data_IF_938713921602
#
_entry.id   IF_938713921602
#
_cell.length_a   1.000
_cell.length_b   1.000
_cell.length_c   1.000
_cell.angle_alpha   90.00
_cell.angle_beta   90.00
_cell.angle_gamma   90.00
#
_symmetry.space_group_name_H-M   'P 1'
#
loop_
_entity.id
_entity.type
_entity.pdbx_description
1 polymer ?
#
# COMPACT_ATOMS: atom_id res chain seq x y z
N UNK A 1 -6.34 32.99 7.20
CA UNK A 1 -7.81 32.76 7.04
C UNK A 1 -8.69 33.71 8.11
N UNK A 2 -9.79 33.99 8.37
CA UNK A 2 -10.46 34.41 9.69
C UNK A 2 -11.33 32.73 9.35
N UNK A 3 -11.40 32.94 10.71
CA UNK A 3 -12.07 31.09 11.10
C UNK A 3 -13.95 31.45 10.42
N UNK A 4 -14.75 30.61 10.28
CA UNK A 4 -15.74 31.09 9.69
C UNK A 4 -16.25 31.77 8.77
N UNK A 5 -14.85 32.75 7.75
CA UNK A 5 -15.13 33.24 6.66
C UNK A 5 -14.00 33.10 5.56
N UNK A 6 -14.80 33.40 4.04
CA UNK A 6 -13.73 33.57 3.37
C UNK A 6 -12.36 34.54 2.92
N UNK A 7 -12.41 35.39 3.83
CA UNK A 7 -11.42 36.64 4.40
C UNK A 7 -10.27 35.71 4.84
N UNK A 8 -9.34 35.90 3.79
CA UNK A 8 -7.68 35.29 3.99
C UNK A 8 -6.84 35.48 2.62
N UNK A 9 -5.10 35.93 3.21
CA UNK A 9 -4.31 36.49 2.84
C UNK A 9 -3.20 35.25 2.60
N UNK A 10 -2.24 35.37 1.61
CA UNK A 10 -1.02 34.64 1.76
C UNK A 10 0.39 35.16 2.06
N UNK A 11 1.05 34.66 2.96
CA UNK A 11 2.25 35.44 3.31
C UNK A 11 3.43 35.62 2.28
N UNK A 12 3.88 36.58 2.27
CA UNK A 12 5.14 36.92 1.39
C UNK A 12 6.44 36.02 1.76
N UNK A 13 7.40 36.25 1.16
CA UNK A 13 8.60 35.61 1.04
C UNK A 13 9.37 35.88 2.30
N UNK A 14 9.46 37.17 2.81
CA UNK A 14 9.91 37.18 4.18
C UNK A 14 8.49 36.69 5.35
N UNK A 15 7.61 36.34 5.63
CA UNK A 15 6.84 35.75 6.32
C UNK A 15 5.60 36.81 6.57
N UNK A 16 5.65 38.27 6.48
CA UNK A 16 4.65 39.70 6.16
C UNK A 16 3.81 38.91 5.86
N UNK A 17 2.37 39.18 6.44
CA UNK A 17 1.07 39.03 6.12
C UNK A 17 0.31 40.70 6.33
N UNK A 18 -0.63 41.30 5.95
CA UNK A 18 -2.01 41.91 5.99
C UNK A 18 -3.27 41.66 5.33
N UNK A 19 -4.03 41.49 6.63
CA UNK A 19 -5.48 41.58 6.47
C UNK A 19 -6.26 41.96 6.68
N UNK A 20 -7.12 42.71 5.93
CA UNK A 20 -8.23 43.70 6.41
C UNK A 20 -9.71 43.17 6.50
N UNK A 21 -10.23 43.93 7.35
CA UNK A 21 -11.95 43.85 7.42
C UNK A 21 -11.75 42.95 8.57
N UNK A 22 -11.07 42.98 9.20
CA UNK A 22 -11.02 41.56 10.84
C UNK A 22 -11.47 42.47 11.71
N UNK A 23 -12.37 41.91 12.51
CA UNK A 23 -12.81 42.45 13.65
C UNK A 23 -12.54 42.26 15.03
N UNK A 24 -11.85 42.80 15.90
CA UNK A 24 -11.34 42.61 17.31
C UNK A 24 -12.15 40.91 17.83
N UNK A 25 -11.48 40.68 17.99
CA UNK A 25 -11.27 39.31 18.97
C UNK A 25 -12.08 38.23 18.00
N UNK A 26 -11.71 38.34 16.57
CA UNK A 26 -11.93 36.98 15.02
C UNK A 26 -10.70 35.92 15.82
N UNK A 27 -10.69 34.80 15.11
CA UNK A 27 -10.06 33.96 15.28
C UNK A 27 -9.27 33.55 13.93
N UNK A 28 -7.96 34.00 14.15
CA UNK A 28 -7.04 33.60 12.76
C UNK A 28 -6.80 32.24 12.64
N UNK A 29 -7.24 31.28 11.78
CA UNK A 29 -6.18 30.37 11.45
C UNK A 29 -5.36 30.31 10.55
N UNK A 30 -3.95 29.99 10.65
CA UNK A 30 -2.84 30.28 10.03
C UNK A 30 -2.16 28.56 9.79
N UNK A 31 -2.37 28.22 8.32
CA UNK A 31 -1.76 26.87 7.93
C UNK A 31 -0.70 27.05 7.27
N UNK A 32 0.20 25.84 7.05
CA UNK A 32 1.30 25.54 6.41
C UNK A 32 1.47 24.37 6.42
N UNK A 33 2.23 23.83 5.07
CA UNK A 33 2.17 22.78 4.63
C UNK A 33 3.54 21.96 5.29
N UNK A 34 3.33 21.04 5.68
CA UNK A 34 4.39 20.67 6.98
C UNK A 34 4.10 21.18 8.61
N UNK A 35 3.06 22.04 9.24
CA UNK A 35 3.42 23.02 10.20
C UNK A 35 1.42 22.27 10.63
N UNK A 36 1.70 22.41 12.36
CA UNK A 36 0.02 22.59 12.78
C UNK A 36 -0.32 23.89 12.38
N UNK A 37 -1.38 23.33 11.96
CA UNK A 37 -2.75 24.64 11.90
C UNK A 37 -2.88 25.27 13.60
N UNK A 38 -2.78 26.55 13.34
CA UNK A 38 -2.67 27.80 14.79
C UNK A 38 -3.38 28.35 14.45
N UNK A 39 -4.42 28.69 15.79
CA UNK A 39 -5.43 29.48 15.87
C UNK A 39 -5.48 29.98 16.85
N UNK A 40 -5.40 31.72 15.97
CA UNK A 40 -4.39 32.82 17.18
C UNK A 40 -5.68 33.68 17.20
N UNK A 41 -6.20 34.03 18.49
CA UNK A 41 -7.27 35.14 18.55
C UNK A 41 -6.69 36.77 18.25
N UNK A 42 -7.20 37.54 17.57
CA UNK A 42 -6.34 38.62 17.47
C UNK A 42 -7.18 39.75 18.64
N UNK A 43 -6.30 40.45 18.97
CA UNK A 43 -6.68 41.42 19.63
C UNK A 43 -6.59 42.98 19.13
N UNK A 44 -6.27 43.34 17.96
CA UNK A 44 -6.40 44.88 17.14
C UNK A 44 -4.55 44.87 17.54
N UNK A 45 -3.68 44.41 17.36
CA UNK A 45 -2.01 44.84 18.11
C UNK A 45 -1.81 43.52 16.96
N UNK A 46 -0.20 43.98 15.75
CA UNK A 46 0.54 43.16 15.04
C UNK A 46 0.68 42.28 15.83
N UNK A 47 0.60 41.03 15.23
CA UNK A 47 0.46 39.54 15.52
C UNK A 47 1.87 38.62 14.97
N UNK A 48 3.02 38.56 15.75
CA UNK A 48 3.76 37.56 15.41
C UNK A 48 3.65 36.30 15.89
N UNK A 49 3.58 35.23 14.64
CA UNK A 49 2.96 33.81 14.86
C UNK A 49 4.56 32.75 14.39
N UNK A 50 4.25 31.59 15.24
CA UNK A 50 5.56 31.18 14.95
C UNK A 50 4.52 29.85 15.32
N UNK A 51 4.76 28.53 13.83
CA UNK A 51 3.91 28.11 13.47
C UNK A 51 5.32 26.61 13.97
N UNK A 52 4.34 25.49 14.24
CA UNK A 52 5.17 24.45 14.84
C UNK A 52 4.97 23.09 14.00
N UNK A 53 6.23 22.32 13.88
CA UNK A 53 6.29 21.57 12.40
C UNK A 53 5.13 20.62 13.34
N UNK A 54 4.30 20.10 12.25
CA UNK A 54 3.68 19.00 12.43
C UNK A 54 4.19 17.54 12.03
N UNK A 55 5.29 17.52 13.41
CA UNK A 55 6.00 15.48 13.23
C UNK A 55 4.90 14.84 13.58
N UNK A 56 3.51 14.94 13.29
CA UNK A 56 2.89 13.60 12.93
C UNK A 56 3.58 13.17 11.70
N UNK A 57 4.34 12.38 11.95
CA UNK A 57 5.19 11.65 10.51
C UNK A 57 4.17 10.39 11.00
N UNK A 58 3.36 10.52 9.77
CA UNK A 58 2.41 8.98 9.99
C UNK A 58 3.24 7.82 10.06
N UNK A 59 3.45 7.51 11.85
CA UNK A 59 4.23 6.64 11.50
C UNK A 59 3.51 4.98 11.09
N UNK A 60 4.64 5.29 10.13
CA UNK A 60 4.11 3.57 9.29
C UNK A 60 4.48 2.31 10.52
N UNK A 61 3.51 1.77 10.60
CA UNK A 61 3.56 0.94 11.42
C UNK A 61 3.46 -0.72 10.23
N UNK A 62 4.51 -1.49 10.11
CA UNK A 62 5.08 -2.27 9.70
C UNK A 62 5.08 -3.67 10.43
N UNK A 63 3.93 -4.87 10.22
CA UNK A 63 4.12 -5.96 10.94
C UNK A 63 5.20 -6.49 10.38
N UNK A 64 6.45 -7.38 11.07
CA UNK A 64 7.49 -7.86 11.40
C UNK A 64 7.06 -8.70 12.31
N UNK A 65 7.01 -10.38 11.78
CA UNK A 65 7.12 -11.29 12.30
C UNK A 65 6.11 -11.26 13.30
N UNK A 66 6.14 -11.39 14.85
CA UNK A 66 5.00 -11.56 15.91
C UNK A 66 4.91 -9.93 16.51
N UNK A 67 5.66 -9.36 15.61
CA UNK A 67 5.04 -7.50 16.30
C UNK A 67 5.11 -6.69 15.41
N UNK A 68 4.71 -5.75 15.95
CA UNK A 68 4.57 -4.20 15.00
C UNK A 68 5.94 -3.32 15.20
N UNK A 69 6.23 -3.05 14.25
CA UNK A 69 7.84 -2.30 14.23
C UNK A 69 7.49 -1.22 13.42
N UNK A 70 7.63 -0.01 13.75
CA UNK A 70 7.65 1.57 12.93
C UNK A 70 8.49 1.33 11.81
N UNK A 71 8.09 1.58 10.69
CA UNK A 71 8.97 1.65 9.43
C UNK A 71 10.55 2.61 9.56
N UNK A 72 10.59 3.23 10.09
CA UNK A 72 11.73 3.90 10.22
C UNK A 72 12.82 3.23 11.41
N UNK A 73 12.34 2.38 12.02
CA UNK A 73 13.28 1.47 13.16
C UNK A 73 13.60 0.14 12.24
N UNK A 74 13.08 -0.08 11.13
CA UNK A 74 13.54 -1.29 10.58
C UNK A 74 14.80 -1.10 9.74
N UNK A 75 15.92 -2.59 9.91
CA UNK A 75 17.08 -1.89 9.90
C UNK A 75 17.19 -3.10 8.41
N UNK A 76 16.14 -4.06 8.47
CA UNK A 76 16.10 -5.24 7.11
C UNK A 76 14.89 -4.55 5.96
N UNK A 77 15.37 -5.52 4.55
CA UNK A 77 14.61 -5.08 3.37
C UNK A 77 13.21 -5.25 3.38
N UNK A 78 12.71 -4.56 4.24
CA UNK A 78 11.03 -4.70 4.46
C UNK A 78 10.27 -3.60 3.59
N UNK A 79 9.30 -3.91 2.42
CA UNK A 79 8.29 -3.63 1.34
C UNK A 79 7.02 -3.70 2.40
N UNK A 80 6.37 -2.79 2.63
CA UNK A 80 5.09 -2.61 3.27
C UNK A 80 4.15 -2.01 2.10
N UNK A 81 2.89 -2.36 1.98
CA UNK A 81 1.74 -2.13 0.96
C UNK A 81 0.37 -1.74 2.40
N UNK A 82 -0.09 -0.70 2.38
CA UNK A 82 -1.55 -0.92 2.67
C UNK A 82 -2.32 -1.16 1.90
N UNK A 83 -3.49 -1.97 2.55
CA UNK A 83 -4.58 -2.83 2.01
C UNK A 83 -5.47 -1.24 0.79
N UNK A 84 -5.54 -0.15 1.32
CA UNK A 84 -6.26 0.60 0.59
C UNK A 84 -5.36 1.04 -1.12
N UNK A 85 -4.44 0.38 -1.43
CA UNK A 85 -3.95 0.80 -2.81
C UNK A 85 -4.60 -0.58 -3.45
N UNK A 86 -4.89 -1.44 -2.79
CA UNK A 86 -5.40 -2.72 -3.39
C UNK A 86 -7.23 -2.19 -3.97
N UNK A 87 -7.61 -1.91 -2.89
CA UNK A 87 -8.77 -1.73 -3.22
C UNK A 87 -9.59 -0.27 -4.13
N UNK A 88 -8.43 0.45 -4.42
CA UNK A 88 -8.66 1.35 -5.41
C UNK A 88 -8.86 0.43 -6.87
N UNK A 89 -7.83 -0.38 -7.13
CA UNK A 89 -8.40 -1.37 -8.12
C UNK A 89 -9.01 -2.66 -8.68
N UNK A 90 -9.29 -2.77 -10.08
CA UNK A 90 -10.42 -3.86 -9.87
C UNK A 90 -9.67 -5.27 -10.00
N UNK A 91 -9.43 -5.65 -9.15
CA UNK A 91 -8.17 -6.90 -8.95
C UNK A 91 -8.84 -8.15 -8.44
N UNK A 92 -8.65 -9.54 -9.17
CA UNK A 92 -9.63 -10.55 -8.85
C UNK A 92 -8.56 -11.42 -7.70
N UNK A 93 -7.09 -11.45 -7.88
CA UNK A 93 -6.23 -11.90 -7.12
C UNK A 93 -4.95 -11.13 -6.27
N UNK A 94 -4.87 -11.33 -5.16
CA UNK A 94 -3.62 -10.68 -4.58
C UNK A 94 -2.78 -10.21 -5.61
N UNK A 95 -2.30 -10.88 -6.36
CA UNK A 95 -1.14 -11.28 -7.50
C UNK A 95 -1.15 -10.09 -8.21
N UNK A 96 -2.57 -9.56 -8.63
CA UNK A 96 -2.42 -8.86 -9.47
C UNK A 96 -2.58 -7.51 -9.06
N UNK A 97 -3.30 -7.15 -7.88
CA UNK A 97 -2.68 -6.35 -7.05
C UNK A 97 -1.48 -5.65 -6.61
N UNK A 98 -0.69 -6.53 -6.34
CA UNK A 98 1.13 -6.53 -5.82
C UNK A 98 1.51 -6.18 -7.02
N UNK A 99 1.31 -6.44 -8.20
CA UNK A 99 2.32 -6.46 -9.70
C UNK A 99 2.64 -5.11 -9.87
N UNK A 100 3.79 -4.55 -9.62
CA UNK A 100 4.46 -3.86 -9.73
C UNK A 100 4.50 -2.20 -8.93
N UNK A 101 3.85 -2.97 -7.79
CA UNK A 101 3.53 -2.19 -6.36
C UNK A 101 4.93 -2.47 -5.52
N UNK A 102 5.31 -4.11 -5.46
CA UNK A 102 6.33 -4.16 -4.44
C UNK A 102 7.75 -4.02 -5.45
N UNK A 103 8.75 -3.37 -5.23
CA UNK A 103 9.85 -3.69 -5.56
C UNK A 103 10.35 -5.00 -5.68
N UNK A 104 11.11 -5.79 -6.75
CA UNK A 104 11.96 -7.24 -6.27
C UNK A 104 10.60 -8.06 -5.87
N UNK A 105 9.57 -8.41 -6.01
CA UNK A 105 8.46 -9.16 -6.04
C UNK A 105 8.32 -9.52 -7.66
N UNK A 106 8.44 -10.17 -7.89
CA UNK A 106 7.86 -10.95 -9.19
C UNK A 106 6.90 -12.21 -9.21
N UNK A 107 6.00 -11.57 -10.11
CA UNK A 107 4.68 -12.03 -9.92
C UNK A 107 4.02 -12.98 -11.21
N UNK A 108 3.75 -14.50 -11.00
CA UNK A 108 3.63 -14.47 -12.83
C UNK A 108 2.01 -15.23 -12.42
N UNK A 109 1.55 -14.69 -13.27
CA UNK A 109 -0.32 -15.57 -13.31
C UNK A 109 -0.32 -16.49 -14.38
N UNK A 110 -0.55 -17.68 -13.67
CA UNK A 110 -0.88 -18.78 -14.63
C UNK A 110 -1.68 -18.69 -15.56
N UNK A 111 -2.58 -19.20 -16.39
CA UNK A 111 -3.34 -19.01 -17.24
C UNK A 111 -3.42 -17.99 -18.52
N UNK A 112 -2.70 -16.82 -18.14
CA UNK A 112 -2.91 -15.66 -18.81
C UNK A 112 -3.70 -14.67 -18.33
N UNK A 113 -4.10 -14.89 -16.97
CA UNK A 113 -4.50 -14.16 -16.13
C UNK A 113 -6.32 -14.63 -16.21
N UNK A 114 -6.44 -15.94 -16.86
CA UNK A 114 -8.14 -16.17 -17.05
C UNK A 114 -8.84 -16.54 -15.89
N UNK A 115 -10.40 -16.15 -16.03
CA UNK A 115 -11.19 -16.16 -14.25
C UNK A 115 -10.39 -17.39 -13.41
N UNK A 116 -10.38 -17.50 -12.13
CA UNK A 116 -9.50 -18.18 -11.34
C UNK A 116 -7.96 -18.48 -11.42
N UNK A 117 -7.87 -18.17 -12.48
CA UNK A 117 -6.10 -17.72 -12.59
C UNK A 117 -5.33 -17.61 -11.29
N UNK A 118 -4.24 -18.62 -11.02
CA UNK A 118 -3.80 -18.47 -9.70
C UNK A 118 -2.90 -17.63 -9.76
N UNK A 119 -2.05 -16.96 -8.83
CA UNK A 119 -0.37 -16.58 -8.88
C UNK A 119 0.38 -16.98 -8.21
N UNK A 120 1.70 -17.51 -8.40
CA UNK A 120 2.55 -17.52 -8.19
C UNK A 120 3.97 -16.14 -7.82
N UNK A 121 4.58 -16.37 -6.70
CA UNK A 121 5.53 -15.20 -5.80
C UNK A 121 6.84 -15.49 -5.94
N UNK A 122 7.65 -14.97 -6.60
CA UNK A 122 8.97 -14.98 -6.30
C UNK A 122 9.62 -13.37 -5.82
N UNK A 123 10.81 -13.86 -4.76
CA UNK A 123 11.47 -12.39 -4.10
C UNK A 123 12.79 -13.00 -4.48
N UNK A 124 13.61 -12.18 -4.98
CA UNK A 124 14.95 -12.18 -5.42
C UNK A 124 15.23 -12.99 -6.79
N UNK A 125 14.03 -13.37 -7.15
CA UNK A 125 14.25 -14.86 -8.49
C UNK A 125 14.84 -16.10 -8.47
N UNK A 126 15.12 -16.84 -9.12
CA UNK A 126 15.39 -18.14 -9.06
C UNK A 126 16.49 -18.09 -8.40
N UNK A 127 16.83 -18.57 -7.33
CA UNK A 127 18.43 -18.96 -6.53
C UNK A 127 18.63 -20.33 -6.51
N UNK A 128 17.70 -21.21 -7.10
CA UNK A 128 17.96 -22.77 -6.76
C UNK A 128 17.59 -23.17 -7.83
N UNK A 129 17.87 -24.78 -8.63
CA UNK A 129 17.48 -25.55 -9.70
C UNK A 129 15.86 -25.71 -9.23
N UNK A 130 15.76 -26.16 -8.54
CA UNK A 130 14.48 -26.78 -7.82
C UNK A 130 13.70 -25.23 -7.44
N UNK A 131 13.82 -24.66 -7.63
CA UNK A 131 12.63 -23.45 -7.53
C UNK A 131 12.56 -23.05 -6.10
N UNK A 132 11.66 -22.41 -5.67
CA UNK A 132 10.75 -21.78 -3.84
C UNK A 132 10.51 -20.71 -4.15
N UNK A 133 9.39 -20.96 -3.29
CA UNK A 133 8.69 -20.38 -3.50
C UNK A 133 8.46 -19.49 -1.82
N UNK A 134 8.46 -17.80 -1.44
CA UNK A 134 8.69 -17.74 -0.17
C UNK A 134 7.16 -17.78 0.64
N UNK A 135 6.96 -18.25 1.85
CA UNK A 135 6.39 -18.48 2.86
C UNK A 135 5.25 -17.40 3.03
N UNK A 136 4.32 -17.92 2.73
CA UNK A 136 3.03 -16.59 2.94
C UNK A 136 2.12 -16.87 4.01
N UNK A 137 2.24 -16.08 4.88
CA UNK A 137 1.65 -16.16 5.95
C UNK A 137 0.37 -14.93 6.37
N UNK A 138 -0.67 -15.44 6.64
CA UNK A 138 -1.65 -14.70 6.86
C UNK A 138 -2.62 -14.72 8.57
N UNK A 139 -2.44 -13.35 8.54
CA UNK A 139 -2.65 -13.20 10.39
C UNK A 139 -1.44 -14.62 11.17
N UNK A 140 -0.36 -14.92 10.73
CA UNK A 140 0.84 -15.79 11.32
C UNK A 140 0.35 -17.25 10.57
N UNK A 141 -0.51 -17.52 9.83
CA UNK A 141 -1.26 -18.71 9.77
C UNK A 141 -0.47 -18.77 8.05
N UNK A 142 -0.06 -19.93 8.25
CA UNK A 142 0.71 -20.48 6.56
C UNK A 142 -0.83 -20.87 5.25
N UNK A 143 -0.77 -20.41 4.52
CA UNK A 143 -1.75 -20.06 3.87
C UNK A 143 -1.68 -19.66 2.19
N UNK A 144 -2.25 -20.00 1.49
CA UNK A 144 -2.15 -19.91 -0.27
C UNK A 144 -2.64 -18.57 -0.16
N UNK A 145 -2.08 -17.02 -0.50
CA UNK A 145 -2.67 -15.82 -0.94
C UNK A 145 -3.70 -15.87 -1.78
N UNK A 146 -3.65 -17.31 -2.91
CA UNK A 146 -4.88 -16.77 -3.59
C UNK A 146 -5.88 -17.05 -3.37
N UNK A 147 -6.62 -17.74 -1.90
CA UNK A 147 -7.58 -17.80 -0.80
C UNK A 147 -8.35 -16.53 -0.51
N UNK A 148 -7.48 -15.46 -0.05
CA UNK A 148 -7.46 -14.68 0.54
C UNK A 148 -8.18 -13.60 -0.36
N UNK A 149 -9.62 -13.01 0.13
CA UNK A 149 -10.06 -11.59 -0.47
C UNK A 149 -9.41 -10.36 -0.61
N UNK A 150 -8.94 -9.91 -1.31
CA UNK A 150 -8.13 -8.35 -1.72
C UNK A 150 -8.87 -7.79 -0.63
N UNK A 151 -9.99 -7.54 -0.68
CA UNK A 151 -10.89 -6.57 0.28
C UNK A 151 -10.70 -6.33 1.66
N UNK A 152 -10.62 -8.19 2.20
CA UNK A 152 -10.57 -8.06 3.61
C UNK A 152 -8.99 -7.67 3.99
N UNK A 153 -8.05 -7.32 3.21
CA UNK A 153 -6.76 -6.93 3.70
C UNK A 153 -6.78 -5.57 4.18
N UNK A 154 -5.98 -5.59 5.52
CA UNK A 154 -5.36 -4.08 6.03
C UNK A 154 -4.00 -3.66 5.32
N UNK A 155 -3.09 -4.80 5.12
CA UNK A 155 -1.40 -4.81 5.10
C UNK A 155 -0.85 -6.31 4.90
N UNK A 156 -0.36 -5.62 3.66
CA UNK A 156 0.70 -6.57 3.46
C UNK A 156 2.31 -5.92 3.50
N UNK A 157 3.59 -7.15 4.48
CA UNK A 157 4.13 -7.27 4.55
C UNK A 157 5.70 -7.91 3.60
N UNK A 158 6.66 -7.61 3.07
CA UNK A 158 6.81 -8.55 2.53
C UNK A 158 8.98 -7.92 2.58
N UNK A 159 9.13 -9.25 3.18
CA UNK A 159 9.94 -9.69 4.15
C UNK A 159 11.18 -10.10 2.56
N UNK A 160 12.36 -9.46 2.44
CA UNK A 160 13.16 -9.66 1.43
C UNK A 160 14.95 -9.95 1.88
N UNK A 161 15.03 -9.60 2.80
CA UNK A 161 16.29 -10.39 3.64
C UNK A 161 16.24 -11.26 4.52
N UNK A 162 17.33 -12.21 4.97
CA UNK A 162 17.29 -13.06 5.58
C UNK A 162 17.67 -12.72 7.56
N UNK A 163 17.80 -11.47 7.45
CA UNK A 163 17.70 -10.83 8.82
C UNK A 163 16.61 -11.23 9.34
N UNK A 164 15.49 -10.08 8.42
CA UNK A 164 14.20 -10.05 8.89
C UNK A 164 13.23 -11.10 8.88
N UNK A 165 13.61 -12.26 7.82
CA UNK A 165 13.06 -13.18 7.90
C UNK A 165 13.32 -14.51 8.44
N UNK A 166 14.48 -14.60 9.50
CA UNK A 166 14.60 -15.15 10.38
C UNK A 166 14.46 -15.84 11.48
N UNK A 167 13.54 -15.39 12.07
CA UNK A 167 12.70 -15.83 13.32
C UNK A 167 11.39 -16.96 12.44
N UNK A 168 11.15 -17.14 11.04
CA UNK A 168 10.69 -17.96 10.25
C UNK A 168 11.40 -19.42 10.12
N UNK A 169 12.26 -19.05 10.21
CA UNK A 169 13.75 -20.70 10.12
C UNK A 169 13.85 -21.07 8.45
N UNK A 170 14.01 -22.23 8.59
CA UNK A 170 14.67 -22.35 6.55
C UNK A 170 13.57 -22.25 5.68
N UNK A 171 12.16 -22.19 6.44
CA UNK A 171 11.09 -22.25 5.47
C UNK A 171 11.05 -20.43 4.66
N UNK A 172 12.11 -19.19 5.56
CA UNK A 172 11.78 -18.67 5.00
C UNK A 172 13.13 -18.03 4.04
N UNK A 173 13.67 -18.90 3.45
CA UNK A 173 14.91 -18.86 3.00
C UNK A 173 14.52 -17.89 1.65
N UNK A 174 13.56 -18.20 0.79
CA UNK A 174 13.11 -17.51 -0.60
C UNK A 174 12.28 -16.44 0.08
N UNK A 175 12.46 -15.92 1.33
CA UNK A 175 11.56 -14.80 1.50
C UNK A 175 10.13 -14.65 2.07
N UNK A 176 9.52 -14.06 2.78
CA UNK A 176 8.43 -14.23 3.65
C UNK A 176 7.41 -13.17 3.20
N UNK A 177 5.95 -13.17 3.19
CA UNK A 177 4.98 -11.97 2.84
C UNK A 177 4.11 -12.70 3.98
N UNK A 178 3.94 -11.54 4.48
CA UNK A 178 2.92 -11.23 5.55
C UNK A 178 1.53 -10.18 5.41
N UNK A 179 0.12 -11.18 5.50
CA UNK A 179 -0.87 -10.62 4.89
C UNK A 179 -1.61 -10.36 6.06
N UNK A 180 -1.90 -9.12 6.44
CA UNK A 180 -2.88 -8.96 7.81
C UNK A 180 -3.96 -8.44 7.18
N UNK A 181 -5.53 -9.40 7.90
CA UNK A 181 -6.36 -9.01 7.46
C UNK A 181 -6.69 -7.91 8.47
N UNK A 182 -8.05 -7.32 7.90
CA UNK A 182 -8.72 -6.43 8.97
C UNK A 182 -9.77 -7.04 10.10
N UNK A 183 -9.44 -6.31 11.05
CA UNK A 183 -9.91 -6.92 12.04
C UNK A 183 -10.99 -6.04 12.62
N UNK A 184 -12.01 -6.89 13.38
CA UNK A 184 -12.88 -6.14 13.88
C UNK A 184 -12.61 -4.93 14.83
N UNK A 185 -13.53 -3.60 14.68
CA UNK A 185 -13.05 -2.59 15.72
C UNK A 185 -14.58 -2.28 16.39
N UNK A 186 -14.09 -2.44 18.12
CA UNK A 186 -15.61 -2.25 18.78
C UNK A 186 -16.09 -1.21 18.42
N UNK A 187 -16.97 -0.73 18.12
CA UNK A 187 -17.79 0.67 17.24
C UNK A 187 -19.54 0.54 18.39
N UNK A 188 -19.30 1.34 18.80
CA UNK A 188 -21.23 1.69 19.14
C UNK A 188 -22.59 1.17 18.93
N UNK A 189 -22.15 1.37 17.45
CA UNK A 189 -22.89 1.29 16.07
C UNK A 189 -22.73 0.05 15.46
N UNK A 190 -23.40 -0.61 15.03
CA UNK A 190 -22.74 -2.05 14.08
C UNK A 190 -22.85 -0.84 12.52
N UNK A 191 -21.63 -0.91 11.59
CA UNK A 191 -21.30 -0.63 10.54
C UNK A 191 -21.52 -2.01 9.39
N UNK A 192 -22.13 -1.50 8.66
CA UNK A 192 -22.80 -2.48 7.10
C UNK A 192 -22.36 -1.85 6.15
N UNK A 193 -21.35 -2.91 5.16
CA UNK A 193 -20.79 -2.43 4.11
C UNK A 193 -21.52 -3.56 3.18
N UNK A 194 -22.04 -3.21 2.11
CA UNK A 194 -21.94 -4.05 0.90
C UNK A 194 -21.61 -3.55 -0.33
N UNK A 195 -20.56 -4.29 -0.65
CA UNK A 195 -19.98 -3.87 -2.13
C UNK A 195 -20.13 -5.34 -3.10
N UNK A 196 -20.42 -4.99 -4.71
CA UNK A 196 -20.60 -5.78 -5.23
C UNK A 196 -19.97 -5.30 -6.60
N UNK A 197 -19.08 -5.80 -7.37
CA UNK A 197 -17.91 -5.59 -8.34
C UNK A 197 -18.27 -6.88 -9.63
N UNK A 198 -18.70 -6.25 -10.62
CA UNK A 198 -18.82 -7.02 -12.38
C UNK A 198 -17.72 -7.05 -12.63
N UNK A 199 -17.27 -8.35 -13.64
CA UNK A 199 -16.17 -8.01 -14.20
C UNK A 199 -16.05 -8.48 -15.25
N UNK A 200 -16.16 -8.56 -16.82
CA UNK A 200 -15.99 -9.08 -18.00
C UNK A 200 -14.46 -9.29 -18.14
N UNK A 201 -14.27 -10.19 -18.43
CA UNK A 201 -12.45 -10.47 -19.60
C UNK A 201 -12.95 -11.00 -20.23
N UNK A 202 -12.13 -10.67 -21.43
CA UNK A 202 -11.58 -11.56 -22.81
C UNK A 202 -10.27 -11.38 -22.60
N UNK A 203 -9.86 -12.63 -23.33
CA UNK A 203 -8.13 -13.09 -23.55
C UNK A 203 -7.79 -11.92 -24.63
N UNK A 204 -6.89 -10.91 -24.64
CA UNK A 204 -6.57 -10.33 -25.58
C UNK A 204 -5.42 -10.50 -26.58
N UNK A 205 -4.88 -11.93 -26.22
CA UNK A 205 -4.02 -12.65 -27.47
C UNK A 205 -4.74 -13.97 -27.27
N UNK A 206 -4.90 -14.24 -28.48
CA UNK A 206 -5.41 -16.18 -28.77
C UNK A 206 -4.21 -16.28 -29.57
N UNK A 207 -3.57 -17.01 -28.55
CA UNK A 207 -2.30 -17.93 -29.35
C UNK A 207 -2.73 -19.14 -30.11
N UNK A 208 -2.97 -18.42 -31.78
CA UNK A 208 -2.81 -19.73 -32.76
C UNK A 208 -1.97 -20.55 -32.75
N UNK A 209 -2.08 -22.00 -32.34
CA UNK A 209 -1.84 -23.20 -32.00
C UNK A 209 -1.09 -23.78 -33.63
N UNK A 210 0.20 -23.88 -34.13
CA UNK A 210 0.45 -24.79 -35.54
C UNK A 210 0.20 -25.96 -35.41
N UNK A 211 -0.49 -26.63 -36.28
CA UNK A 211 -0.52 -27.66 -36.49
C UNK A 211 0.42 -28.96 -36.59
N UNK A 212 0.49 -29.92 -36.26
CA UNK A 212 1.64 -31.00 -36.77
C UNK A 212 2.78 -31.10 -38.16
N UNK A 213 2.09 -30.19 -38.83
CA UNK A 213 2.70 -29.85 -40.35
C UNK A 213 3.35 -28.82 -40.51
N UNK A 214 2.86 -27.77 -39.55
CA UNK A 214 3.41 -26.41 -39.48
C UNK A 214 3.85 -26.57 -38.74
N UNK A 215 4.66 -27.43 -37.50
CA UNK A 215 5.35 -27.77 -36.58
C UNK A 215 6.62 -28.39 -37.40
N UNK A 216 6.63 -29.48 -38.03
CA UNK A 216 7.80 -29.87 -38.65
C UNK A 216 8.42 -29.17 -39.80
N UNK A 217 7.59 -28.67 -40.42
CA UNK A 217 8.10 -27.59 -41.78
C UNK A 217 8.72 -26.37 -40.89
N UNK A 218 8.27 -25.80 -39.42
CA UNK A 218 9.52 -25.35 -38.90
C UNK A 218 10.58 -25.69 -38.21
N UNK A 219 10.50 -26.80 -37.98
CA UNK A 219 12.36 -27.62 -37.25
C UNK A 219 12.44 -28.13 -38.54
N UNK A 220 12.25 -28.16 -39.41
CA UNK A 220 13.06 -28.24 -40.83
C UNK A 220 13.87 -27.50 -41.47
N UNK A 221 13.50 -26.10 -40.91
CA UNK A 221 14.29 -24.87 -41.51
C UNK A 221 14.70 -24.31 -40.64
N UNK A 222 15.45 -24.40 -39.19
CA UNK A 222 15.69 -24.29 -38.63
C UNK A 222 17.26 -24.57 -38.04
#
# INVERSE_FOLDING_TARGET
>A
MVKGTTNGTITGLDGDFSLSGVTKGSILVVSFVGYQNTEVKWNGQPLTIVLKEDTKVLDEVVVVGYGTQKKANLSGAVAAVDGKVLQDRPITNIGQGLQGVVPNLNITINNGGAPGATSSFNIRGNTSLNGGSPLVLVDNVQMDANLVNPDDIESISVLKDAASASIYGARAAYGVILITTKKGKKSDKPTVSLSATGYWQSPALTFHNVNSMQYLTMMDEA
#
